data_IF_576068075795
#
_entry.id   IF_576068075795
#
_cell.length_a   1.000
_cell.length_b   1.000
_cell.length_c   1.000
_cell.angle_alpha   90.00
_cell.angle_beta   90.00
_cell.angle_gamma   90.00
#
_symmetry.space_group_name_H-M   'P 1'
#
loop_
_entity.id
_entity.type
_entity.pdbx_description
1 polymer ?
#
# COMPACT_ATOMS: atom_id res chain seq x y z
N UNK A 1 -19.34 27.78 -14.32
CA UNK A 1 -18.72 28.62 -14.20
C UNK A 1 -17.21 27.54 -14.04
N UNK A 2 -16.77 26.93 -14.64
CA UNK A 2 -15.61 26.17 -14.49
C UNK A 2 -14.27 26.71 -13.69
N UNK A 3 -14.10 27.11 -12.31
CA UNK A 3 -13.59 27.37 -11.25
C UNK A 3 -12.36 26.31 -12.08
N UNK A 4 -11.06 26.87 -12.36
CA UNK A 4 -9.76 26.55 -12.64
C UNK A 4 -9.21 26.37 -11.47
N UNK A 5 -8.84 25.75 -10.57
CA UNK A 5 -7.75 26.03 -9.53
C UNK A 5 -7.01 26.17 -9.59
N UNK A 6 -6.57 27.10 -8.63
CA UNK A 6 -4.67 27.90 -9.52
C UNK A 6 -3.94 27.14 -9.03
N UNK A 7 -2.64 26.96 -10.30
CA UNK A 7 -1.45 26.13 -10.45
C UNK A 7 -0.63 26.78 -8.91
N UNK A 8 -0.99 26.38 -7.79
CA UNK A 8 0.00 26.92 -6.78
C UNK A 8 0.61 25.67 -6.51
N UNK A 9 1.89 26.33 -7.04
CA UNK A 9 3.07 25.26 -6.31
C UNK A 9 2.79 24.19 -5.20
N UNK A 10 3.51 22.96 -5.09
CA UNK A 10 3.25 22.33 -3.74
C UNK A 10 3.99 23.22 -3.08
N UNK A 11 2.95 22.43 -1.50
CA UNK A 11 4.10 23.94 -0.22
C UNK A 11 5.31 23.43 0.00
N UNK A 12 6.47 24.39 -0.02
CA UNK A 12 7.49 24.02 0.56
C UNK A 12 7.73 23.80 1.59
N UNK A 13 8.37 22.34 1.33
CA UNK A 13 8.70 21.47 3.08
C UNK A 13 9.95 21.48 2.95
N UNK A 14 9.99 22.23 4.50
CA UNK A 14 12.13 22.19 4.94
C UNK A 14 12.51 21.50 5.77
N UNK A 15 11.57 20.42 6.36
CA UNK A 15 11.81 19.69 7.36
C UNK A 15 11.30 18.04 6.97
N UNK A 16 11.78 17.16 7.66
CA UNK A 16 11.44 15.71 7.28
C UNK A 16 10.17 15.66 8.08
N UNK A 17 10.15 16.47 8.85
CA UNK A 17 8.78 16.65 9.82
C UNK A 17 7.71 16.96 9.44
N UNK A 18 7.67 18.55 8.34
CA UNK A 18 6.58 18.67 7.54
C UNK A 18 6.56 18.11 6.72
N UNK A 19 6.95 17.03 5.74
CA UNK A 19 6.40 16.27 4.92
C UNK A 19 5.69 15.28 5.90
N UNK A 20 5.82 14.79 7.25
CA UNK A 20 5.46 13.56 7.90
C UNK A 20 4.17 14.70 8.23
N UNK A 21 3.86 15.76 8.51
CA UNK A 21 2.71 16.41 8.98
C UNK A 21 1.52 16.61 8.19
N UNK A 22 2.26 16.76 7.03
CA UNK A 22 1.05 17.01 5.56
C UNK A 22 0.67 16.11 5.48
N UNK A 23 1.43 14.50 5.53
CA UNK A 23 0.61 13.16 5.18
C UNK A 23 -0.15 12.59 6.37
N UNK A 24 0.13 13.36 7.62
CA UNK A 24 -0.91 12.83 8.59
C UNK A 24 -2.19 13.33 8.04
N UNK A 25 -2.18 15.14 7.79
CA UNK A 25 -3.30 15.70 7.56
C UNK A 25 -4.68 15.32 6.74
N UNK A 26 -5.31 15.23 7.67
CA UNK A 26 -6.77 14.63 6.33
C UNK A 26 -7.23 15.47 5.58
N UNK A 27 -6.76 16.95 5.71
CA UNK A 27 -7.35 18.00 4.31
C UNK A 27 -6.75 18.63 3.92
N UNK A 28 -5.13 17.45 3.65
CA UNK A 28 -3.99 17.50 2.31
C UNK A 28 -4.84 17.56 1.39
N UNK A 29 -4.28 18.49 0.55
CA UNK A 29 -4.49 18.09 -0.63
C UNK A 29 -4.08 17.18 -1.63
N UNK A 30 -4.47 16.97 -2.93
CA UNK A 30 -4.66 15.69 -3.50
C UNK A 30 -2.87 15.81 -4.14
N UNK A 31 -2.80 17.17 -4.99
CA UNK A 31 -1.72 17.43 -5.55
C UNK A 31 -0.30 17.63 -4.39
N UNK A 32 -0.59 18.02 -3.07
CA UNK A 32 0.42 17.36 -1.95
C UNK A 32 0.72 16.42 -1.63
N UNK A 33 -0.61 15.26 -1.52
CA UNK A 33 -0.35 14.12 -1.71
C UNK A 33 0.46 13.07 -2.17
N UNK A 34 0.71 13.87 -4.13
CA UNK A 34 1.32 12.94 -5.19
C UNK A 34 2.70 13.54 -4.95
N UNK A 35 3.35 14.91 -4.84
CA UNK A 35 4.32 15.42 -4.06
C UNK A 35 4.93 14.50 -3.03
N UNK A 36 4.13 14.42 -1.64
CA UNK A 36 4.29 13.31 -0.31
C UNK A 36 4.99 12.02 -1.52
N UNK A 37 4.08 11.66 -2.01
CA UNK A 37 4.45 10.00 -2.39
C UNK A 37 5.84 10.21 -3.53
N UNK A 38 5.84 11.06 -3.57
CA UNK A 38 7.46 11.09 -4.43
C UNK A 38 8.91 11.77 -3.52
N UNK A 39 8.73 11.66 -2.23
CA UNK A 39 9.50 12.51 -1.51
C UNK A 39 10.09 11.28 -1.45
N UNK A 40 11.55 11.32 -0.83
CA UNK A 40 12.80 10.19 -0.80
C UNK A 40 12.73 9.69 0.99
N UNK A 41 11.71 10.20 1.25
CA UNK A 41 11.64 9.97 2.50
C UNK A 41 10.58 8.31 3.06
N UNK A 42 10.98 7.38 3.49
CA UNK A 42 10.48 6.24 3.32
C UNK A 42 8.87 5.78 4.73
N UNK A 43 9.16 6.68 5.90
CA UNK A 43 8.00 7.60 7.04
C UNK A 43 7.55 8.10 5.91
N UNK A 44 7.36 9.13 5.03
CA UNK A 44 6.23 9.54 4.84
C UNK A 44 5.51 8.65 3.38
N UNK A 45 5.84 7.71 2.85
CA UNK A 45 4.81 6.77 1.97
C UNK A 45 4.03 5.93 3.11
N UNK A 46 4.40 5.50 4.64
CA UNK A 46 3.78 4.91 5.49
C UNK A 46 2.89 6.14 6.09
N UNK A 47 2.90 7.03 6.48
CA UNK A 47 1.76 7.43 6.90
C UNK A 47 0.93 8.39 5.91
N UNK A 48 1.30 8.45 4.69
CA UNK A 48 0.06 8.37 3.47
C UNK A 48 -0.92 7.02 3.36
N UNK A 49 0.01 5.99 3.28
CA UNK A 49 -0.07 4.92 3.15
C UNK A 49 -1.24 4.54 4.41
N UNK A 50 -1.08 5.01 5.48
CA UNK A 50 -1.95 5.05 6.60
C UNK A 50 -3.54 5.87 7.07
N UNK A 51 -2.74 6.82 6.36
CA UNK A 51 -4.11 8.15 6.44
C UNK A 51 -4.94 8.15 5.65
N UNK A 52 -6.57 7.79 6.11
CA UNK A 52 -7.31 7.20 5.20
C UNK A 52 -7.97 8.21 4.44
N UNK A 53 -7.53 9.50 4.19
CA UNK A 53 -7.72 10.31 3.41
C UNK A 53 -7.30 10.18 2.19
N UNK A 54 -6.12 9.71 2.07
CA UNK A 54 -5.33 9.10 0.88
C UNK A 54 -5.86 8.70 -0.42
N UNK A 55 -5.96 9.45 -1.77
CA UNK A 55 -7.22 9.08 -2.53
C UNK A 55 -6.22 7.70 -3.05
N UNK A 56 -6.75 6.80 -3.73
CA UNK A 56 -6.90 5.52 -4.59
C UNK A 56 -5.37 5.90 -5.65
N UNK A 57 -5.48 6.78 -6.44
CA UNK A 57 -4.55 7.17 -7.50
C UNK A 57 -2.87 7.81 -6.57
N UNK A 58 -3.04 7.75 -5.25
CA UNK A 58 -1.72 8.16 -4.88
C UNK A 58 -0.89 6.87 -3.93
N UNK A 59 -2.26 6.19 -3.36
CA UNK A 59 -1.43 4.57 -3.38
C UNK A 59 -0.83 4.05 -4.54
N UNK A 60 -1.52 3.98 -5.72
CA UNK A 60 -0.68 3.59 -6.57
C UNK A 60 -0.31 4.08 -6.73
N UNK A 61 0.26 5.88 -7.25
CA UNK A 61 2.07 5.37 -7.23
C UNK A 61 2.99 5.23 -6.05
N UNK A 62 2.39 5.10 -5.08
CA UNK A 62 3.36 4.59 -3.74
C UNK A 62 3.73 2.71 -4.23
N UNK A 63 2.77 2.11 -4.77
CA UNK A 63 3.43 0.55 -4.86
C UNK A 63 4.36 0.84 -5.81
N UNK A 64 5.04 1.43 -6.05
CA UNK A 64 6.27 1.66 -6.85
C UNK A 64 7.52 2.15 -6.38
N UNK A 65 7.15 2.75 -4.82
CA UNK A 65 8.18 2.96 -3.89
C UNK A 65 9.03 1.94 -3.10
N UNK A 66 9.96 1.93 -3.24
CA UNK A 66 11.21 0.51 -2.25
C UNK A 66 12.13 1.14 -1.38
N UNK A 67 12.45 1.16 -0.55
CA UNK A 67 13.31 1.35 0.23
C UNK A 67 14.29 0.63 0.94
N UNK A 68 13.67 -0.54 1.71
CA UNK A 68 14.52 -1.66 2.69
C UNK A 68 13.71 -2.90 2.81
N UNK A 69 13.95 -4.01 3.02
CA UNK A 69 13.12 -4.89 3.41
C UNK A 69 11.69 -4.92 3.92
N UNK A 70 12.42 -4.43 5.11
CA UNK A 70 11.84 -3.88 6.56
C UNK A 70 10.55 -2.32 6.26
N UNK A 71 11.05 -1.46 5.77
CA UNK A 71 9.88 -1.02 5.06
C UNK A 71 9.01 -1.09 4.04
N UNK A 72 9.53 -1.80 2.98
CA UNK A 72 8.64 -2.18 2.04
C UNK A 72 7.67 -3.26 2.67
N UNK A 73 7.95 -4.07 3.62
CA UNK A 73 7.26 -5.12 3.82
C UNK A 73 5.95 -4.40 5.04
N UNK A 74 6.01 -3.25 5.47
CA UNK A 74 5.22 -1.87 6.35
C UNK A 74 4.46 -1.93 5.67
N UNK A 75 4.65 -0.94 4.37
CA UNK A 75 4.46 0.10 3.26
C UNK A 75 2.84 -1.17 2.71
N UNK A 76 3.93 -1.95 2.26
CA UNK A 76 2.81 -3.43 1.39
C UNK A 76 1.20 -3.76 2.41
N UNK A 77 1.74 -3.53 3.20
CA UNK A 77 0.80 -4.21 4.50
C UNK A 77 -0.25 -2.93 4.81
N UNK A 78 -0.18 -1.84 4.70
CA UNK A 78 -0.68 -0.61 4.82
C UNK A 78 -1.89 -0.50 3.48
N UNK A 79 -0.91 -0.69 2.30
CA UNK A 79 -2.00 -0.47 0.81
C UNK A 79 -3.09 -1.14 0.81
N UNK A 80 -2.34 -2.68 1.50
CA UNK A 80 -3.60 -4.03 1.09
C UNK A 80 -4.48 -3.81 2.58
N UNK A 81 -4.17 -2.93 3.91
CA UNK A 81 -5.07 -2.66 4.60
C UNK A 81 -5.83 -1.47 4.01
N UNK A 82 -5.50 -0.66 3.46
CA UNK A 82 -6.39 1.17 3.44
C UNK A 82 -7.57 1.05 2.57
N UNK A 83 -8.51 1.95 3.22
CA UNK A 83 -10.06 1.88 3.15
C UNK A 83 -9.81 2.08 1.35
N UNK A 84 -9.35 3.28 0.70
CA UNK A 84 -9.24 3.62 -0.46
C UNK A 84 -8.47 2.60 -1.54
N UNK A 85 -7.61 1.92 -0.70
CA UNK A 85 -7.17 0.91 -1.63
C UNK A 85 -8.43 -0.06 -2.97
N UNK A 86 -8.31 0.69 -4.17
CA UNK A 86 -9.30 -0.23 -5.14
C UNK A 86 -8.37 -1.17 -6.06
N UNK A 87 -8.98 -1.94 -6.55
CA UNK A 87 -9.02 -3.06 -6.80
C UNK A 87 -7.40 -2.99 -8.19
N UNK A 88 -7.35 -1.60 -8.41
CA UNK A 88 -6.12 -1.50 -9.31
C UNK A 88 -4.66 -1.76 -8.41
N UNK A 89 -4.84 -0.79 -7.38
CA UNK A 89 -4.17 -0.76 -6.36
C UNK A 89 -3.60 -2.30 -5.49
N UNK A 90 -4.34 -2.94 -5.38
CA UNK A 90 -4.32 -3.86 -4.88
C UNK A 90 -3.74 -5.38 -5.36
N UNK A 91 -4.13 -5.38 -6.94
CA UNK A 91 -3.19 -5.94 -7.82
C UNK A 91 -1.69 -5.69 -7.95
N UNK A 92 -1.53 -4.35 -7.51
CA UNK A 92 0.12 -3.86 -7.86
C UNK A 92 0.61 -4.70 -6.61
N UNK A 93 -0.53 -4.53 -5.20
CA UNK A 93 0.32 -4.85 -3.83
C UNK A 93 0.56 -6.65 -3.68
N UNK A 94 -0.34 -6.94 -4.88
CA UNK A 94 -0.49 -8.58 -5.44
C UNK A 94 0.84 -9.08 -5.75
N UNK A 95 1.00 -8.73 -7.02
CA UNK A 95 1.83 -8.95 -7.86
C UNK A 95 3.40 -8.19 -7.46
N UNK A 96 4.09 -7.51 -6.39
CA UNK A 96 4.65 -7.34 -5.38
C UNK A 96 5.16 -8.18 -4.29
N UNK A 97 4.05 -8.82 -3.98
CA UNK A 97 3.84 -10.02 -2.89
C UNK A 97 4.48 -11.22 -3.37
N UNK A 98 4.22 -11.25 -4.18
CA UNK A 98 4.47 -12.59 -5.32
C UNK A 98 5.61 -12.65 -5.59
N UNK A 99 6.34 -11.69 -5.95
CA UNK A 99 7.50 -11.65 -6.20
C UNK A 99 8.56 -11.89 -5.26
N UNK A 100 7.94 -11.20 -4.35
CA UNK A 100 8.87 -11.46 -2.89
C UNK A 100 8.36 -13.03 -1.98
N UNK A 101 7.85 -13.81 -1.99
CA UNK A 101 7.43 -14.88 -1.92
C UNK A 101 7.94 -15.72 -3.02
N UNK A 102 8.44 -15.23 -4.51
CA UNK A 102 9.28 -16.12 -4.85
C UNK A 102 11.03 -16.15 -4.50
N UNK A 103 11.13 -14.90 -4.18
CA UNK A 103 12.50 -14.62 -3.27
C UNK A 103 13.19 -14.91 -2.44
N UNK A 104 12.13 -15.60 -1.48
CA UNK A 104 12.28 -15.77 -0.16
C UNK A 104 12.62 -14.99 0.88
N UNK A 105 13.36 -13.64 0.21
CA UNK A 105 14.43 -12.98 1.35
C UNK A 105 12.93 -12.61 2.43
N UNK A 106 12.22 -12.44 1.93
CA UNK A 106 11.40 -11.54 2.97
C UNK A 106 9.56 -12.39 3.30
N UNK A 107 9.26 -12.02 4.21
CA UNK A 107 8.45 -12.98 4.77
C UNK A 107 7.06 -11.87 5.01
N UNK A 108 6.31 -11.25 3.98
CA UNK A 108 5.25 -10.54 3.50
C UNK A 108 4.00 -10.81 4.52
N UNK A 109 3.88 -11.80 5.54
CA UNK A 109 2.71 -12.35 5.75
C UNK A 109 1.94 -11.56 6.34
N UNK A 110 1.34 -10.42 7.29
CA UNK A 110 0.55 -9.04 7.26
C UNK A 110 0.21 -8.81 5.95
N UNK A 111 0.63 -8.32 5.43
CA UNK A 111 0.21 -8.05 3.81
C UNK A 111 -0.62 -9.21 3.18
N UNK A 112 0.26 -10.46 3.14
CA UNK A 112 -0.35 -11.49 1.91
C UNK A 112 -2.10 -11.38 3.15
N UNK A 113 -2.03 -11.67 4.16
CA UNK A 113 -3.40 -12.27 4.97
C UNK A 113 -4.16 -10.55 5.47
N UNK A 114 -3.96 -9.42 4.87
CA UNK A 114 -4.62 -8.26 4.78
C UNK A 114 -5.30 -7.89 3.38
N UNK A 115 -4.53 -8.56 2.21
CA UNK A 115 -5.19 -8.78 0.75
C UNK A 115 -5.93 -10.00 1.07
N UNK A 116 -6.17 -10.77 1.75
CA UNK A 116 -6.81 -12.08 1.98
C UNK A 116 -8.45 -11.62 2.29
N UNK A 117 -7.98 -10.74 3.22
CA UNK A 117 -9.49 -10.05 3.81
C UNK A 117 -10.03 -9.10 2.61
N UNK A 118 -9.38 -8.97 1.23
CA UNK A 118 -10.38 -7.88 0.29
C UNK A 118 -10.91 -8.23 -0.17
N UNK A 119 -12.61 -7.99 -0.62
CA UNK A 119 -13.47 -8.30 -1.42
C UNK A 119 -13.58 -7.97 -3.16
N UNK A 120 -12.49 -6.75 -3.22
CA UNK A 120 -11.77 -6.54 -4.42
C UNK A 120 -10.95 -7.77 -5.51
N UNK A 121 -10.55 -8.12 -4.24
CA UNK A 121 -9.97 -8.95 -5.26
C UNK A 121 -10.42 -10.95 -5.14
N UNK A 122 -10.64 -11.88 -6.00
CA UNK A 122 -11.18 -12.99 -5.80
C UNK A 122 -10.49 -13.90 -5.48
N UNK A 123 -10.85 -15.02 -4.35
CA UNK A 123 -9.93 -15.64 -3.39
C UNK A 123 -9.11 -16.30 -4.64
N UNK A 124 -9.73 -17.04 -5.67
CA UNK A 124 -8.81 -17.83 -7.05
C UNK A 124 -7.70 -16.81 -6.99
N UNK A 125 -7.52 -15.57 -7.24
CA UNK A 125 -6.49 -14.64 -7.55
C UNK A 125 -5.41 -14.85 -6.52
N UNK A 126 -5.82 -15.23 -5.00
CA UNK A 126 -5.01 -15.14 -3.99
C UNK A 126 -4.21 -16.51 -4.16
N UNK A 127 -5.29 -17.42 -3.84
CA UNK A 127 -4.42 -19.06 -3.67
C UNK A 127 -3.48 -19.98 -4.27
N UNK A 128 -2.76 -19.22 -5.13
CA UNK A 128 -1.96 -19.49 -5.46
C UNK A 128 -0.28 -18.82 -4.92
N UNK A 129 -0.52 -17.59 -4.17
CA UNK A 129 0.52 -17.56 -3.01
C UNK A 129 0.57 -18.54 -2.01
N UNK A 130 -0.23 -19.69 -1.95
CA UNK A 130 0.33 -20.64 -1.43
C UNK A 130 1.28 -21.46 -1.53
N UNK A 131 1.42 -21.43 -2.84
CA UNK A 131 2.18 -22.72 -3.62
C UNK A 131 3.54 -21.98 -3.56
N UNK A 132 3.87 -20.44 -3.58
CA UNK A 132 5.31 -20.08 -3.61
C UNK A 132 6.25 -20.51 -2.97
N UNK A 133 7.28 -19.88 -2.98
CA UNK A 133 8.75 -21.22 -2.04
C UNK A 133 8.71 -20.41 -0.45
N UNK A 134 8.50 -18.71 -0.76
CA UNK A 134 8.62 -18.17 0.32
C UNK A 134 7.06 -18.15 1.52
N UNK A 135 6.00 -19.10 1.04
CA UNK A 135 5.09 -19.12 2.31
C UNK A 135 5.51 -20.17 2.79
N UNK A 136 5.52 -20.09 4.25
CA UNK A 136 5.24 -20.56 5.42
C UNK A 136 3.79 -21.36 5.69
N UNK A 137 4.21 -22.48 6.03
CA UNK A 137 2.58 -23.14 7.10
C UNK A 137 1.91 -22.16 7.88
N UNK A 138 2.12 -21.45 8.40
CA UNK A 138 1.26 -20.31 9.08
C UNK A 138 0.84 -19.25 8.00
N UNK A 139 1.55 -18.88 7.00
CA UNK A 139 0.91 -18.27 5.96
C UNK A 139 -0.11 -18.53 5.33
N UNK A 140 -0.04 -19.81 4.93
CA UNK A 140 -0.98 -20.94 3.88
C UNK A 140 -2.50 -21.30 5.05
N UNK A 141 -1.98 -21.47 6.09
CA UNK A 141 -3.27 -21.88 7.02
C UNK A 141 -3.99 -20.42 7.07
N UNK A 142 -3.46 -19.52 7.04
CA UNK A 142 -4.08 -17.86 8.00
C UNK A 142 -4.61 -17.36 6.58
N UNK A 143 -4.13 -17.87 5.35
CA UNK A 143 -4.25 -17.34 3.62
C UNK A 143 -5.81 -18.35 3.39
N UNK A 144 -5.67 -19.55 3.78
CA UNK A 144 -7.13 -20.49 3.46
C UNK A 144 -8.23 -19.99 4.48
N UNK A 145 -7.88 -19.81 5.66
CA UNK A 145 -9.07 -19.61 6.31
C UNK A 145 -9.34 -17.93 6.56
N UNK A 146 -8.84 -16.90 6.00
CA UNK A 146 -9.41 -16.35 5.34
C UNK A 146 -10.54 -16.42 3.88
N UNK A 147 -9.86 -17.03 3.15
CA UNK A 147 -10.38 -16.90 1.95
C UNK A 147 -11.64 -18.05 1.44
N UNK A 148 -11.76 -18.98 3.02
CA UNK A 148 -12.97 -19.39 3.25
C UNK A 148 -14.11 -18.36 4.08
N UNK A 149 -13.82 -17.89 4.71
CA UNK A 149 -14.33 -16.76 5.71
C UNK A 149 -15.38 -15.98 4.60
N UNK A 150 -15.14 -16.02 3.18
CA UNK A 150 -15.66 -15.09 2.25
C UNK A 150 -16.41 -15.83 1.50
N UNK A 151 -17.09 -17.08 1.78
CA UNK A 151 -17.90 -17.69 0.96
C UNK A 151 -19.40 -17.35 1.57
#
# INVERSE_FOLDING_TARGET
MSQGEPDEAPPHFRTPADYRDAARDPETDVRTFRHLARSPYPFVWQELAANPSTPARVLDELCSNRDSAWNDGRLLRLLAEHPNADREVLLKVLAELEARLRTSTTRPYAAVLALAARRELRPEELRHLAALPGASPRMRTGLRRRLGERQ
#
